data_IF_797982084327
#
_entry.id   IF_797982084327
#
_cell.length_a   1.000
_cell.length_b   1.000
_cell.length_c   1.000
_cell.angle_alpha   90.00
_cell.angle_beta   90.00
_cell.angle_gamma   90.00
#
_symmetry.space_group_name_H-M   'P 1'
#
loop_
_entity.id
_entity.type
_entity.pdbx_description
1 polymer ?
#
# COMPACT_ATOMS: atom_id res chain seq x y z
N UNK A 1 -16.90 -21.95 -5.30
CA UNK A 1 -15.32 -21.19 -4.63
C UNK A 1 -14.60 -21.75 -5.99
N UNK A 2 -13.83 -20.85 -6.60
CA UNK A 2 -12.52 -21.26 -7.86
C UNK A 2 -11.36 -21.97 -7.36
N UNK A 3 -11.37 -23.22 -8.07
CA UNK A 3 -10.53 -24.55 -7.72
C UNK A 3 -8.97 -24.00 -7.43
N UNK A 4 -8.61 -23.08 -7.76
CA UNK A 4 -7.26 -22.73 -7.76
C UNK A 4 -6.91 -22.20 -6.32
N UNK A 5 -8.02 -21.57 -5.57
CA UNK A 5 -7.73 -21.62 -3.82
C UNK A 5 -7.28 -22.50 -2.95
N UNK A 6 -6.22 -22.05 -2.64
CA UNK A 6 -5.67 -23.53 -1.07
C UNK A 6 -5.81 -22.47 -0.09
N UNK A 7 -5.81 -23.80 0.90
CA UNK A 7 -4.98 -22.50 2.40
C UNK A 7 -3.39 -22.64 2.30
N UNK A 8 -3.21 -22.30 3.17
CA UNK A 8 -1.27 -21.90 2.83
C UNK A 8 -1.09 -21.81 4.83
N UNK A 9 -0.46 -22.76 5.70
CA UNK A 9 -0.04 -22.80 6.74
C UNK A 9 1.82 -22.79 6.26
N UNK A 10 2.31 -21.34 6.55
CA UNK A 10 3.03 -20.58 6.61
C UNK A 10 3.93 -19.62 7.27
N UNK A 11 5.38 -19.73 7.17
CA UNK A 11 5.74 -18.67 8.82
C UNK A 11 6.36 -18.12 7.65
N UNK A 12 6.08 -16.20 8.18
CA UNK A 12 6.80 -15.24 7.75
C UNK A 12 8.19 -15.35 8.23
N UNK A 13 8.90 -14.78 6.65
CA UNK A 13 10.27 -14.87 7.15
C UNK A 13 10.82 -13.40 7.13
N UNK A 14 9.87 -12.51 5.82
CA UNK A 14 10.94 -11.13 5.91
C UNK A 14 9.38 -10.00 5.02
N UNK A 15 9.46 -9.01 4.98
CA UNK A 15 9.18 -8.00 4.59
C UNK A 15 9.74 -7.66 3.24
N UNK A 16 8.74 -7.41 1.89
CA UNK A 16 9.38 -7.53 0.78
C UNK A 16 8.97 -6.18 0.05
N UNK A 17 8.21 -5.56 0.66
CA UNK A 17 8.04 -3.99 0.28
C UNK A 17 8.42 -3.01 1.27
N UNK A 18 8.71 -1.52 0.90
CA UNK A 18 9.06 -0.60 1.54
C UNK A 18 7.71 0.19 1.57
N UNK A 19 6.81 0.06 1.15
CA UNK A 19 5.25 0.65 0.98
C UNK A 19 4.48 0.00 1.27
N UNK A 20 3.80 -0.52 2.58
CA UNK A 20 2.49 -1.32 2.89
C UNK A 20 1.13 -0.37 2.77
N UNK A 21 1.30 0.62 2.44
CA UNK A 21 -0.01 0.99 2.67
C UNK A 21 -0.50 2.03 1.15
N UNK A 22 -1.48 1.73 0.81
CA UNK A 22 -1.97 2.90 -0.60
C UNK A 22 -3.07 3.29 -0.81
N UNK A 23 -3.22 4.98 -1.03
CA UNK A 23 -4.21 5.98 -1.36
C UNK A 23 -5.80 4.98 -1.92
N UNK A 24 -6.80 4.60 -1.79
CA UNK A 24 -7.87 4.24 -1.88
C UNK A 24 -9.44 4.61 -2.29
N UNK A 25 -10.17 4.46 -2.98
CA UNK A 25 -11.10 4.93 -2.66
C UNK A 25 -12.44 4.42 -1.75
N UNK A 26 -12.70 5.19 -1.31
CA UNK A 26 -14.00 4.95 0.07
C UNK A 26 -15.02 4.03 -0.85
N UNK A 27 -15.80 4.24 -2.15
CA UNK A 27 -16.73 3.69 -2.40
C UNK A 27 -16.62 2.23 -3.08
N UNK A 28 -15.50 1.91 -4.06
CA UNK A 28 -14.73 0.87 -4.80
C UNK A 28 -13.68 0.38 -4.31
N UNK A 29 -13.06 0.89 -3.11
CA UNK A 29 -12.00 0.10 -2.53
C UNK A 29 -10.90 0.00 -3.36
N UNK A 30 -10.71 0.11 -4.84
CA UNK A 30 -9.61 0.97 -5.89
C UNK A 30 -8.55 1.73 -5.63
N UNK A 31 -7.50 1.19 -5.75
CA UNK A 31 -6.50 2.54 -5.89
C UNK A 31 -6.83 3.58 -6.34
N UNK A 32 -6.89 4.86 -6.16
CA UNK A 32 -6.92 6.22 -6.59
C UNK A 32 -5.73 6.70 -6.62
N UNK A 33 -5.68 8.00 -7.84
CA UNK A 33 -4.66 8.40 -8.28
C UNK A 33 -4.59 10.17 -7.47
N UNK A 34 -3.66 10.65 -6.63
CA UNK A 34 -3.49 11.76 -5.65
C UNK A 34 -3.48 12.90 -6.51
N UNK A 35 -3.87 13.75 -7.06
CA UNK A 35 -3.03 14.62 -7.98
C UNK A 35 -3.19 16.04 -6.78
N UNK A 36 -2.48 16.77 -6.68
CA UNK A 36 -2.56 18.12 -6.00
C UNK A 36 -3.26 17.65 -4.73
N UNK A 37 -4.39 18.70 -4.89
CA UNK A 37 -5.49 18.91 -3.69
C UNK A 37 -6.71 18.17 -3.57
N UNK A 38 -6.65 16.87 -5.09
CA UNK A 38 -7.56 16.50 -5.46
C UNK A 38 -7.42 14.86 -5.73
N UNK A 39 -8.26 14.03 -5.56
CA UNK A 39 -8.27 12.48 -5.95
C UNK A 39 -9.39 11.93 -7.01
N UNK A 40 -9.04 11.40 -7.81
CA UNK A 40 -9.98 10.62 -8.76
C UNK A 40 -9.94 9.12 -8.91
N UNK A 41 -10.72 8.50 -8.57
CA UNK A 41 -11.13 6.95 -8.79
C UNK A 41 -11.04 6.55 -10.44
N UNK A 42 -10.34 5.34 -10.58
CA UNK A 42 -9.80 5.59 -12.26
C UNK A 42 -11.49 4.89 -12.80
N UNK A 43 -11.83 3.90 -11.63
CA UNK A 43 -12.29 2.47 -11.53
C UNK A 43 -14.46 3.53 -11.43
N UNK A 44 -14.74 4.09 -10.92
CA UNK A 44 -15.57 4.55 -10.57
C UNK A 44 -16.34 5.80 -10.54
N UNK A 45 -15.04 6.24 -10.94
CA UNK A 45 -15.32 8.15 -11.47
C UNK A 45 -15.35 9.02 -10.07
N UNK A 46 -15.23 8.17 -9.29
CA UNK A 46 -15.30 8.90 -7.83
C UNK A 46 -14.36 9.93 -7.60
N UNK A 47 -14.66 11.58 -7.18
CA UNK A 47 -13.70 12.46 -6.95
C UNK A 47 -13.96 12.86 -5.55
N UNK A 48 -12.87 13.17 -5.26
CA UNK A 48 -12.74 13.70 -3.30
C UNK A 48 -11.85 14.40 -3.25
N UNK A 49 -11.51 15.03 -2.25
CA UNK A 49 -9.76 15.71 -1.43
C UNK A 49 -9.00 15.27 -1.12
N UNK A 50 -8.16 15.35 -1.45
CA UNK A 50 -6.78 14.69 -1.12
C UNK A 50 -6.47 14.20 0.21
N UNK A 51 -6.79 15.53 0.90
CA UNK A 51 -6.30 15.59 2.33
C UNK A 51 -7.33 14.06 2.93
N UNK A 52 -8.43 13.52 2.43
CA UNK A 52 -9.41 12.79 3.12
C UNK A 52 -9.29 11.44 2.53
N UNK A 53 -8.04 11.03 1.89
CA UNK A 53 -7.91 10.12 0.90
C UNK A 53 -8.19 9.01 2.29
N UNK A 54 -8.91 7.91 1.70
CA UNK A 54 -9.01 6.81 2.62
C UNK A 54 -7.33 6.06 2.18
N UNK A 55 -7.23 4.99 3.12
CA UNK A 55 -5.80 3.98 2.85
C UNK A 55 -6.39 2.46 3.02
N UNK A 56 -5.21 1.70 2.39
CA UNK A 56 -5.69 0.18 2.07
C UNK A 56 -4.02 -0.10 2.54
N UNK A 57 -4.20 -1.27 3.55
CA UNK A 57 -2.37 -2.13 3.36
C UNK A 57 -2.75 -3.07 2.08
N UNK A 58 -1.44 -2.67 1.75
CA UNK A 58 -0.87 -3.57 0.77
C UNK A 58 0.29 -4.49 0.91
N UNK A 59 0.17 -5.68 1.88
CA UNK A 59 1.68 -6.06 2.49
C UNK A 59 2.75 -7.13 1.98
N UNK A 60 3.61 -6.88 1.39
CA UNK A 60 4.19 -8.23 0.47
C UNK A 60 5.11 -8.80 1.57
N UNK A 61 5.23 -10.58 1.39
CA UNK A 61 5.73 -11.40 2.75
C UNK A 61 6.36 -12.27 1.78
N UNK A 62 7.21 -12.87 2.33
CA UNK A 62 8.11 -13.82 1.41
C UNK A 62 7.95 -14.51 3.25
N UNK A 63 7.67 -15.80 2.38
CA UNK A 63 7.05 -16.87 3.39
C UNK A 63 7.28 -18.15 3.18
N UNK A 64 7.70 -19.40 3.73
CA UNK A 64 7.76 -20.35 4.26
C UNK A 64 6.60 -21.47 4.41
N UNK A 65 6.67 -22.60 3.61
CA UNK A 65 5.57 -23.84 3.67
C UNK A 65 6.77 -24.82 3.52
N UNK A 66 6.99 -25.32 4.83
CA UNK A 66 8.07 -26.94 4.71
C UNK A 66 9.19 -25.99 3.63
N UNK A 67 9.55 -26.77 2.85
CA UNK A 67 11.17 -26.60 2.31
C UNK A 67 10.39 -25.59 1.00
N UNK A 68 9.65 -24.98 0.59
CA UNK A 68 9.42 -24.05 -0.49
C UNK A 68 9.54 -22.18 0.37
N UNK A 69 9.70 -21.85 -0.20
CA UNK A 69 9.88 -20.02 -0.39
C UNK A 69 8.49 -19.65 -1.55
N UNK A 70 7.48 -18.77 -0.70
CA UNK A 70 6.64 -17.98 -1.48
C UNK A 70 6.97 -16.50 -1.35
N UNK A 71 6.41 -16.02 -2.26
CA UNK A 71 6.50 -14.33 -1.86
C UNK A 71 4.59 -14.15 -2.01
N UNK A 72 3.76 -13.82 -1.24
CA UNK A 72 2.34 -13.31 -1.08
C UNK A 72 2.37 -12.03 -1.07
N UNK A 73 1.00 -11.27 -1.22
CA UNK A 73 0.84 -9.91 -0.81
C UNK A 73 -0.44 -10.16 -0.20
N UNK A 74 -0.96 -9.69 0.79
CA UNK A 74 -2.34 -9.55 1.84
C UNK A 74 -2.72 -7.92 1.76
N UNK A 75 -4.09 -8.36 1.26
CA UNK A 75 -4.33 -6.92 0.97
C UNK A 75 -5.71 -6.39 2.03
N UNK A 76 -6.26 -5.17 2.37
CA UNK A 76 -7.01 -4.78 2.85
C UNK A 76 -6.95 -4.85 4.52
N UNK A 77 -8.56 -4.53 5.07
CA UNK A 77 -8.52 -4.35 6.46
C UNK A 77 -8.57 -5.66 7.22
N UNK A 78 -7.88 -6.77 6.50
CA UNK A 78 -7.69 -8.17 7.83
C UNK A 78 -6.39 -8.16 8.24
N UNK A 79 -5.84 -6.95 7.61
CA UNK A 79 -4.35 -6.33 8.26
C UNK A 79 -4.17 -5.69 9.47
N UNK A 80 -5.52 -5.13 9.80
CA UNK A 80 -5.69 -4.20 10.44
C UNK A 80 -5.61 -4.65 12.22
N UNK A 81 -6.09 -5.79 12.35
CA UNK A 81 -6.17 -6.78 13.59
C UNK A 81 -4.19 -6.83 13.82
N UNK A 82 -3.45 -7.28 12.39
CA UNK A 82 -2.05 -7.29 12.82
C UNK A 82 -1.16 -6.30 13.19
N UNK A 83 -1.69 -4.87 12.78
CA UNK A 83 -1.19 -3.85 12.90
C UNK A 83 -1.91 -3.18 14.23
N UNK A 84 -3.06 -3.36 14.68
CA UNK A 84 -3.65 -2.82 15.72
C UNK A 84 -4.03 -1.28 15.59
N UNK A 85 -4.59 -1.30 13.95
CA UNK A 85 -4.70 -0.12 13.91
C UNK A 85 -5.18 0.03 12.56
N UNK A 86 -6.18 1.15 11.85
CA UNK A 86 -6.45 1.36 10.02
C UNK A 86 -5.22 1.44 9.31
N UNK A 87 -5.48 1.05 7.61
CA UNK A 87 -4.12 1.73 7.55
C UNK A 87 -4.25 3.06 7.27
N UNK A 88 -5.41 4.00 7.02
CA UNK A 88 -5.74 5.29 7.36
C UNK A 88 -5.04 5.67 8.27
N UNK A 89 -5.36 5.08 9.38
CA UNK A 89 -5.30 5.57 10.95
C UNK A 89 -3.43 5.52 11.23
N UNK A 90 -2.92 4.38 10.25
CA UNK A 90 -1.27 4.54 10.23
C UNK A 90 -0.35 5.35 9.38
N UNK A 91 -1.28 5.93 8.33
CA UNK A 91 -0.75 6.86 7.45
C UNK A 91 -1.09 8.16 8.29
N UNK A 92 -1.83 8.67 8.69
CA UNK A 92 -2.23 10.07 9.68
C UNK A 92 -0.70 10.18 10.45
N UNK A 93 -0.80 9.19 10.79
CA UNK A 93 0.51 9.20 12.47
C UNK A 93 2.36 8.97 11.53
N UNK A 94 2.04 8.77 10.75
CA UNK A 94 3.42 8.12 10.01
C UNK A 94 3.87 9.96 9.53
N UNK A 95 2.48 10.36 8.77
CA UNK A 95 2.37 11.71 8.13
C UNK A 95 2.63 12.67 9.16
N UNK A 96 2.14 13.11 10.12
CA UNK A 96 2.52 13.69 11.54
C UNK A 96 3.67 13.58 11.87
N UNK A 97 4.19 11.94 12.02
CA UNK A 97 5.81 12.11 12.75
C UNK A 97 6.69 12.85 11.56
N UNK A 98 6.43 12.46 10.59
CA UNK A 98 7.27 12.78 9.22
C UNK A 98 7.53 14.11 9.04
N UNK A 99 6.25 15.12 9.16
CA UNK A 99 5.98 16.39 9.08
C UNK A 99 7.00 16.99 10.78
N UNK A 100 6.89 16.46 11.51
CA UNK A 100 8.11 16.93 12.90
C UNK A 100 9.09 16.89 12.83
N UNK A 101 9.85 15.60 12.00
CA UNK A 101 11.21 15.58 11.92
C UNK A 101 11.59 16.45 10.50
N UNK A 102 12.47 17.51 11.12
CA UNK A 102 13.37 17.86 9.65
C UNK A 102 14.45 17.36 9.57
N UNK A 103 14.13 16.30 8.57
CA UNK A 103 15.39 15.35 8.06
C UNK A 103 15.47 15.48 6.55
N UNK A 104 16.58 15.29 6.11
CA UNK A 104 17.08 15.64 4.69
C UNK A 104 16.58 14.52 4.17
N UNK A 105 15.38 15.41 2.77
CA UNK A 105 14.72 14.31 1.61
C UNK A 105 15.43 14.15 0.82
N UNK A 106 15.99 12.56 1.49
CA UNK A 106 16.69 11.62 0.61
C UNK A 106 16.04 10.28 0.78
N UNK A 107 14.87 9.83 0.49
CA UNK A 107 14.64 8.25 0.22
C UNK A 107 13.37 7.85 -0.30
N UNK A 108 12.51 8.17 -0.10
CA UNK A 108 10.99 8.10 -0.12
C UNK A 108 10.54 9.00 -1.73
N UNK A 109 10.87 9.14 -2.50
CA UNK A 109 10.32 9.69 -3.98
C UNK A 109 10.68 9.32 -5.02
N UNK A 110 11.49 8.30 -4.80
CA UNK A 110 11.88 7.44 -6.22
C UNK A 110 11.25 6.33 -6.25
N UNK A 111 9.91 6.01 -6.03
CA UNK A 111 9.59 4.98 -6.91
C UNK A 111 8.12 5.63 -8.02
N UNK A 112 8.43 7.02 -8.28
CA UNK A 112 7.56 7.41 -8.76
C UNK A 112 7.61 8.50 -10.11
N UNK A 113 8.71 8.04 -10.55
CA UNK A 113 9.52 8.54 -11.73
C UNK A 113 10.83 8.03 -12.38
N UNK A 114 10.85 7.21 -13.29
CA UNK A 114 11.54 5.48 -14.41
C UNK A 114 10.33 6.38 -15.40
N UNK A 115 10.71 7.64 -16.25
CA UNK A 115 10.11 7.27 -17.74
C UNK A 115 11.69 7.55 -18.24
N UNK A 116 12.15 5.87 -18.57
CA UNK A 116 13.36 6.15 -19.88
C UNK A 116 12.88 7.03 -21.05
N UNK A 117 13.91 8.23 -20.89
CA UNK A 117 14.13 9.08 -22.29
C UNK A 117 14.71 7.80 -23.23
N UNK A 118 14.28 7.86 -24.67
CA UNK A 118 14.71 7.54 -25.73
C UNK A 118 16.20 8.15 -26.17
N UNK A 119 16.96 7.39 -26.45
CA UNK A 119 18.64 8.06 -26.95
C UNK A 119 18.11 8.30 -28.44
N UNK A 120 18.75 9.01 -28.98
CA UNK A 120 18.58 9.46 -30.35
C UNK A 120 20.17 9.28 -30.75
#
# INVERSE_FOLDING_TARGET
>A
MNRRRKFLLASVLALQNSSFIYPSCQKCFSRIILVSKRSNCPKCGCTGESGNANYRYKLSLKVAESNKLFVITVFGSCLDTFFGLTATGLHRILKATLDKVQMPVTSYSNALTTKEKPKH
#
